data_IF_289453075156
#
_entry.id   IF_289453075156
#
_cell.length_a   1.000
_cell.length_b   1.000
_cell.length_c   1.000
_cell.angle_alpha   90.00
_cell.angle_beta   90.00
_cell.angle_gamma   90.00
#
_symmetry.space_group_name_H-M   'P 1'
#
loop_
_entity.id
_entity.type
_entity.pdbx_description
1 polymer ?
#
# COMPACT_ATOMS: atom_id res chain seq x y z
N UNK A 1 -5.33 17.25 24.56
CA UNK A 1 -5.02 15.86 23.78
C UNK A 1 -5.49 15.66 22.42
N UNK A 2 -6.43 16.60 21.72
CA UNK A 2 -7.41 16.41 20.62
C UNK A 2 -5.99 17.27 19.92
N UNK A 3 -5.26 18.27 20.10
CA UNK A 3 -4.56 19.17 19.32
C UNK A 3 -3.04 18.51 19.22
N UNK A 4 -2.55 18.29 20.69
CA UNK A 4 -1.24 16.93 20.39
C UNK A 4 -1.56 16.03 19.40
N UNK A 5 -2.45 15.01 18.94
CA UNK A 5 -3.10 14.22 18.31
C UNK A 5 -2.82 14.91 16.88
N UNK A 6 -3.43 15.45 16.53
CA UNK A 6 -3.46 16.16 15.06
C UNK A 6 -2.25 16.67 14.64
N UNK A 7 -1.45 17.51 15.43
CA UNK A 7 -0.09 17.71 15.10
C UNK A 7 0.75 16.55 14.73
N UNK A 8 1.13 15.28 15.95
CA UNK A 8 1.15 14.24 15.84
C UNK A 8 1.12 13.91 14.18
N UNK A 9 -0.63 13.35 13.92
CA UNK A 9 -0.82 12.84 12.67
C UNK A 9 -0.66 13.68 11.28
N UNK A 10 -0.15 14.90 11.31
CA UNK A 10 0.17 15.57 10.32
C UNK A 10 2.10 15.55 10.48
N UNK A 11 2.73 15.62 11.59
CA UNK A 11 3.79 15.47 11.33
C UNK A 11 4.77 14.40 10.98
N UNK A 12 3.52 12.75 11.63
CA UNK A 12 4.17 11.62 10.91
C UNK A 12 3.45 11.37 9.23
N UNK A 13 2.39 11.93 8.82
CA UNK A 13 2.20 11.74 7.51
C UNK A 13 2.91 12.53 6.82
N UNK A 14 2.94 13.79 6.87
CA UNK A 14 4.17 14.42 5.39
C UNK A 14 5.60 14.07 6.12
N UNK A 15 5.92 13.62 7.16
CA UNK A 15 7.34 13.27 7.03
C UNK A 15 7.80 12.13 6.71
N UNK A 16 7.06 11.31 6.96
CA UNK A 16 7.01 9.78 6.24
C UNK A 16 6.96 9.85 4.83
N UNK A 17 6.08 10.76 4.26
CA UNK A 17 5.56 10.66 2.22
C UNK A 17 6.93 11.32 2.14
N UNK A 18 7.20 12.76 2.27
CA UNK A 18 8.95 13.15 2.52
C UNK A 18 10.23 12.56 2.42
N UNK A 19 10.45 11.63 3.43
CA UNK A 19 10.93 10.24 3.07
C UNK A 19 11.03 9.55 2.10
N UNK A 20 9.82 8.93 2.22
CA UNK A 20 9.45 7.91 1.09
C UNK A 20 9.81 8.38 -0.26
N UNK A 21 9.00 9.56 -0.59
CA UNK A 21 9.50 10.38 -1.75
C UNK A 21 11.36 10.53 -2.11
N UNK A 22 11.79 10.84 -1.19
CA UNK A 22 12.86 11.14 -1.33
C UNK A 22 14.39 9.79 -1.67
N UNK A 23 13.66 9.17 -0.76
CA UNK A 23 14.49 7.48 -0.93
C UNK A 23 13.94 7.15 -2.25
N UNK A 24 12.48 6.97 -2.88
CA UNK A 24 12.43 6.63 -3.77
C UNK A 24 13.00 7.35 -5.38
N UNK A 25 12.43 8.59 -4.79
CA UNK A 25 12.80 9.53 -6.80
C UNK A 25 14.46 9.91 -6.45
N UNK A 26 15.04 9.59 -5.27
CA UNK A 26 16.58 10.41 -5.52
C UNK A 26 17.50 9.63 -4.93
N UNK A 27 17.13 8.31 -4.57
CA UNK A 27 17.52 7.53 -4.30
C UNK A 27 17.82 6.01 -5.18
N UNK A 28 16.18 5.23 -4.95
CA UNK A 28 15.75 4.17 -6.08
C UNK A 28 15.57 4.51 -7.57
N UNK A 29 15.22 5.15 -7.44
CA UNK A 29 15.14 5.67 -9.51
C UNK A 29 15.95 5.82 -9.86
N UNK A 30 17.10 6.42 -9.40
CA UNK A 30 18.11 6.87 -10.29
C UNK A 30 18.70 5.25 -11.03
N UNK A 31 19.37 4.74 -9.42
CA UNK A 31 19.69 3.56 -10.18
C UNK A 31 19.16 2.61 -10.90
N UNK A 32 17.94 2.29 -10.61
CA UNK A 32 16.83 1.89 -11.26
C UNK A 32 17.01 1.99 -12.52
N UNK A 33 16.58 3.10 -13.67
CA UNK A 33 16.61 4.09 -14.37
C UNK A 33 17.72 3.42 -14.99
N UNK A 34 19.26 3.96 -14.67
CA UNK A 34 19.89 2.94 -15.39
C UNK A 34 20.27 1.71 -15.97
N UNK A 35 19.80 0.82 -14.64
CA UNK A 35 19.62 -0.53 -14.89
C UNK A 35 19.18 -0.93 -16.09
N UNK A 36 17.83 -0.33 -16.36
CA UNK A 36 17.40 -0.02 -17.41
C UNK A 36 17.31 -0.01 -18.47
N UNK A 37 18.11 1.33 -18.79
CA UNK A 37 18.24 1.68 -20.09
C UNK A 37 19.84 0.54 -20.21
N UNK A 38 20.47 0.29 -19.43
CA UNK A 38 22.25 -0.82 -20.05
C UNK A 38 21.43 -2.04 -20.39
N UNK A 39 20.47 -1.95 -19.21
CA UNK A 39 20.15 -4.10 -19.76
C UNK A 39 19.23 -4.50 -19.94
N UNK A 40 17.96 -4.07 -20.90
CA UNK A 40 16.58 -4.19 -20.77
C UNK A 40 16.43 -5.70 -21.27
N UNK A 41 17.27 -6.91 -21.67
CA UNK A 41 17.40 -8.44 -21.21
C UNK A 41 17.39 -8.51 -19.93
N UNK A 42 18.03 -7.84 -19.07
CA UNK A 42 18.10 -8.40 -17.62
C UNK A 42 17.17 -8.89 -16.61
N UNK A 43 16.11 -8.03 -17.39
CA UNK A 43 14.77 -7.96 -16.42
C UNK A 43 13.75 -8.80 -17.52
N UNK A 44 13.84 -10.19 -16.71
CA UNK A 44 12.32 -11.28 -17.22
C UNK A 44 11.12 -9.98 -17.00
N UNK A 45 11.11 -9.13 -18.20
CA UNK A 45 9.85 -8.32 -18.01
C UNK A 45 8.38 -9.26 -17.74
N UNK A 46 8.14 -10.16 -16.63
CA UNK A 46 6.97 -10.08 -15.88
C UNK A 46 6.15 -9.08 -15.70
N UNK A 47 4.79 -8.36 -16.05
CA UNK A 47 4.52 -7.33 -16.23
C UNK A 47 4.02 -7.09 -15.11
N UNK A 48 3.42 -8.05 -13.73
CA UNK A 48 3.01 -8.18 -12.55
C UNK A 48 4.12 -7.36 -12.14
N UNK A 49 5.56 -7.38 -12.13
CA UNK A 49 6.60 -6.68 -11.42
C UNK A 49 6.94 -4.76 -11.50
N UNK A 50 6.14 -4.82 -12.82
CA UNK A 50 6.40 -3.37 -13.41
C UNK A 50 5.01 -2.85 -13.04
N UNK A 51 4.37 -3.52 -12.81
CA UNK A 51 2.58 -3.15 -11.91
C UNK A 51 2.98 -3.00 -10.43
N UNK A 52 3.76 -3.67 -9.34
CA UNK A 52 3.72 -3.46 -8.54
C UNK A 52 4.99 -2.30 -8.21
N UNK A 53 5.96 -2.51 -8.93
CA UNK A 53 7.35 -0.83 -9.60
C UNK A 53 6.46 0.39 -9.05
N UNK A 54 5.54 0.44 -10.24
CA UNK A 54 5.11 1.25 -10.55
C UNK A 54 3.97 1.98 -9.58
N UNK A 55 3.58 0.90 -8.84
CA UNK A 55 2.78 1.55 -7.51
C UNK A 55 3.58 2.26 -6.68
N UNK A 56 4.57 1.16 -6.05
CA UNK A 56 5.62 1.85 -5.03
C UNK A 56 6.04 3.47 -5.60
N UNK A 57 6.85 3.38 -6.57
CA UNK A 57 6.64 5.35 -7.39
C UNK A 57 5.38 5.97 -7.42
N UNK A 58 4.50 5.60 -7.93
CA UNK A 58 3.37 6.28 -8.10
C UNK A 58 2.55 6.72 -6.86
N UNK A 59 2.77 5.68 -6.04
CA UNK A 59 2.07 6.23 -4.02
C UNK A 59 2.66 6.68 -3.39
N UNK A 60 3.62 7.32 -2.82
CA UNK A 60 3.97 8.70 -2.63
C UNK A 60 3.93 10.14 -2.95
N UNK A 61 3.56 10.31 -4.54
CA UNK A 61 3.43 10.83 -5.29
C UNK A 61 1.91 11.35 -5.18
N UNK A 62 0.99 9.95 -5.32
CA UNK A 62 -0.81 9.93 -4.54
C UNK A 62 -0.99 10.42 -3.59
N UNK A 63 -0.55 10.01 -2.25
CA UNK A 63 -0.56 10.51 -1.19
C UNK A 63 -0.56 11.79 -0.81
N UNK A 64 0.98 12.30 -1.46
CA UNK A 64 1.05 13.44 -1.42
C UNK A 64 0.22 14.33 -1.96
N UNK A 65 -0.09 14.31 -2.77
CA UNK A 65 -1.19 15.21 -3.46
C UNK A 65 -2.64 14.52 -3.26
N UNK A 66 -3.36 13.72 -2.42
CA UNK A 66 -4.54 13.91 -1.89
C UNK A 66 -4.61 14.07 -0.56
N UNK A 67 -3.39 14.07 0.08
CA UNK A 67 -2.97 14.94 1.68
C UNK A 67 -3.12 16.26 1.49
N UNK A 68 -2.72 16.89 0.56
CA UNK A 68 -2.22 18.16 0.37
C UNK A 68 -3.52 18.85 -0.28
N UNK A 69 -4.55 18.33 -1.58
CA UNK A 69 -5.61 18.75 -1.74
C UNK A 69 -6.61 18.51 -1.21
N UNK A 70 -7.01 17.38 -0.70
CA UNK A 70 -8.27 17.07 -0.12
C UNK A 70 -8.15 16.84 1.39
N UNK A 71 -6.97 16.12 2.31
CA UNK A 71 -7.15 16.28 3.78
C UNK A 71 -6.48 16.77 4.41
N UNK A 72 -5.76 17.89 3.71
CA UNK A 72 -5.21 18.67 4.80
C UNK A 72 -5.73 19.24 6.35
N UNK A 73 -7.17 19.23 5.85
CA UNK A 73 -7.19 19.82 6.87
C UNK A 73 -8.09 18.71 8.11
N UNK A 74 -7.83 17.56 7.95
CA UNK A 74 -8.51 16.53 8.58
C UNK A 74 -7.16 15.29 9.05
N UNK A 75 -6.57 15.76 10.01
CA UNK A 75 -5.72 14.83 11.06
C UNK A 75 -5.87 13.27 10.69
N UNK A 76 -7.36 12.94 10.70
CA UNK A 76 -7.67 11.45 11.20
C UNK A 76 -7.42 10.65 9.81
N UNK A 77 -7.93 11.13 8.89
CA UNK A 77 -8.01 10.92 7.91
C UNK A 77 -6.75 11.11 6.96
N UNK A 78 -5.85 12.14 7.42
CA UNK A 78 -4.23 11.96 6.92
C UNK A 78 -3.66 10.34 7.50
N UNK A 79 -3.69 10.18 8.49
CA UNK A 79 -3.32 8.59 9.47
C UNK A 79 -4.56 7.45 8.59
N UNK A 80 -5.06 7.53 8.43
CA UNK A 80 -5.81 6.82 7.78
C UNK A 80 -5.95 6.19 6.18
N UNK A 81 -5.37 7.21 5.43
CA UNK A 81 -4.05 7.21 4.25
C UNK A 81 -2.93 6.96 4.88
N UNK A 82 -2.60 6.95 5.42
CA UNK A 82 -1.09 6.11 5.80
C UNK A 82 -1.47 4.94 6.02
N UNK A 83 -1.84 4.62 6.99
CA UNK A 83 -1.97 3.17 7.63
C UNK A 83 -2.87 2.27 6.80
N UNK A 84 -3.55 2.56 6.59
CA UNK A 84 -4.43 2.11 5.64
C UNK A 84 -4.50 1.77 3.97
N UNK A 85 -3.62 2.54 3.36
CA UNK A 85 -3.99 2.26 2.20
C UNK A 85 -2.01 2.72 1.78
N UNK A 86 -1.30 3.39 2.68
CA UNK A 86 0.02 3.66 1.68
C UNK A 86 0.97 2.15 2.54
N UNK A 87 0.67 2.21 3.98
CA UNK A 87 1.69 1.04 4.45
C UNK A 87 1.31 -0.14 4.15
N UNK A 88 -0.16 -0.74 3.41
CA UNK A 88 -0.22 -1.95 3.45
C UNK A 88 -0.04 -2.10 1.55
N UNK A 89 0.02 -0.91 0.64
CA UNK A 89 0.46 -1.44 -0.17
C UNK A 89 2.13 -1.41 -1.03
N UNK A 90 2.61 -0.16 0.43
CA UNK A 90 4.60 -0.83 0.35
C UNK A 90 4.67 -1.83 0.99
N UNK A 91 3.89 -2.48 1.71
CA UNK A 91 4.44 -4.23 2.03
C UNK A 91 4.07 -4.96 0.78
N UNK A 92 2.67 -4.83 0.56
CA UNK A 92 2.08 -5.29 -0.28
C UNK A 92 3.21 -5.48 -1.95
N UNK A 93 3.53 -4.54 -1.79
CA UNK A 93 4.57 -4.25 -3.30
C UNK A 93 6.02 -5.04 -2.69
N UNK A 94 6.71 -4.50 -1.89
CA UNK A 94 7.91 -5.52 -1.55
C UNK A 94 7.47 -6.98 -1.39
N UNK A 95 6.75 -7.20 -0.36
CA UNK A 95 6.40 -8.72 -0.48
C UNK A 95 6.01 -9.36 -1.98
N UNK A 96 5.56 -8.54 -3.21
CA UNK A 96 5.89 -9.05 -4.42
C UNK A 96 7.17 -8.70 -4.96
N UNK A 97 8.07 -7.89 -4.89
CA UNK A 97 8.91 -7.73 -6.17
C UNK A 97 10.07 -8.41 -5.12
N UNK A 98 10.48 -8.47 -3.89
CA UNK A 98 11.33 -9.46 -2.91
C UNK A 98 10.92 -10.62 -2.91
N UNK A 99 10.04 -11.19 -2.37
CA UNK A 99 9.77 -12.45 -1.15
C UNK A 99 8.65 -13.41 -2.53
N UNK A 100 8.10 -12.91 -2.91
CA UNK A 100 7.27 -13.20 -4.32
C UNK A 100 7.33 -13.44 -5.75
N UNK A 101 8.73 -14.58 -5.81
CA UNK A 101 9.45 -14.54 -7.13
C UNK A 101 8.46 -15.19 -8.18
N UNK A 102 7.77 -15.83 -7.64
CA UNK A 102 6.52 -16.42 -8.85
C UNK A 102 5.14 -16.65 -8.28
N UNK A 103 3.97 -16.21 -9.19
CA UNK A 103 3.07 -15.99 -9.02
C UNK A 103 1.96 -17.85 -9.03
N UNK A 104 2.39 -18.42 -7.67
CA UNK A 104 1.28 -19.29 -7.26
C UNK A 104 -0.19 -18.91 -7.47
N UNK A 105 -1.27 -19.65 -7.66
CA UNK A 105 -2.87 -19.36 -6.98
C UNK A 105 -2.94 -18.80 -5.43
N UNK A 106 -2.01 -19.52 -4.68
CA UNK A 106 -2.40 -18.56 -3.49
C UNK A 106 -1.81 -17.22 -3.32
N UNK A 107 -0.80 -17.43 -3.50
CA UNK A 107 -0.51 -15.91 -3.74
C UNK A 107 -0.99 -14.65 -5.03
N UNK A 108 -1.67 -15.25 -6.05
CA UNK A 108 -2.52 -14.03 -6.73
C UNK A 108 -3.61 -14.09 -5.49
N UNK A 109 -4.62 -14.75 -5.15
CA UNK A 109 -5.43 -14.89 -3.79
C UNK A 109 -5.22 -13.92 -3.23
N UNK A 110 -4.14 -14.12 -2.37
CA UNK A 110 -3.62 -13.36 -1.37
C UNK A 110 -3.73 -11.87 -1.76
N UNK A 111 -2.41 -11.55 -3.18
CA UNK A 111 -2.76 -10.52 -3.16
C UNK A 111 -3.92 -9.66 -3.50
N UNK A 112 -4.92 -10.31 -4.39
CA UNK A 112 -6.34 -10.02 -4.78
C UNK A 112 -7.41 -9.76 -3.46
N UNK A 113 -7.29 -10.35 -2.68
CA UNK A 113 -7.22 -10.08 -0.97
C UNK A 113 -7.47 -9.04 -0.74
N UNK A 114 -5.33 -8.59 -0.45
CA UNK A 114 -5.24 -7.61 0.18
C UNK A 114 -5.80 -6.25 -0.56
N UNK A 115 -5.82 -6.10 -1.87
CA UNK A 115 -6.32 -5.03 -2.78
C UNK A 115 -7.22 -4.69 -2.62
N UNK A 116 -8.55 -5.30 -2.54
CA UNK A 116 -9.56 -5.29 -2.05
C UNK A 116 -9.89 -4.81 -0.82
N UNK A 117 -9.33 -4.96 0.15
CA UNK A 117 -9.17 -4.51 1.53
C UNK A 117 -8.49 -3.00 1.89
N UNK A 118 -7.27 -3.02 0.85
CA UNK A 118 -7.00 -1.52 0.58
C UNK A 118 -8.09 -0.52 -0.25
N UNK A 119 -8.46 -0.79 -0.93
CA UNK A 119 -9.82 -0.62 -2.01
C UNK A 119 -11.01 0.19 -1.03
N UNK A 120 -11.22 -0.72 -0.11
CA UNK A 120 -12.63 -0.44 0.95
C UNK A 120 -12.04 0.24 2.00
N UNK A 121 -10.63 0.70 1.89
CA UNK A 121 -9.83 2.04 3.48
C UNK A 121 -9.78 3.24 2.56
N UNK A 122 -9.73 3.15 1.33
CA UNK A 122 -9.52 4.05 0.50
C UNK A 122 -11.35 4.74 0.26
N UNK A 123 -12.19 3.75 -0.08
CA UNK A 123 -13.64 4.34 0.51
C UNK A 123 -13.67 4.93 1.62
N UNK A 124 -13.41 4.04 2.75
CA UNK A 124 -13.68 4.88 3.76
C UNK A 124 -13.05 6.26 3.95
N UNK A 125 -11.96 6.58 3.81
CA UNK A 125 -11.01 7.73 3.53
C UNK A 125 -11.68 8.72 3.23
N UNK A 126 -12.78 8.75 1.62
CA UNK A 126 -13.22 9.68 1.08
C UNK A 126 -14.71 10.01 1.72
N UNK A 127 -15.07 9.03 2.37
CA UNK A 127 -16.32 9.05 3.18
C UNK A 127 -17.36 9.40 2.20
N UNK A 128 -17.31 8.47 1.36
CA UNK A 128 -18.59 7.98 0.32
C UNK A 128 -19.28 7.26 0.95
N UNK A 129 -20.44 8.38 1.71
CA UNK A 129 -21.68 7.59 2.17
C UNK A 129 -22.42 6.46 1.07
N UNK A 130 -22.67 5.41 1.45
CA UNK A 130 -23.16 3.91 1.05
C UNK A 130 -24.64 3.72 1.94
N UNK A 131 -25.66 3.46 1.25
CA UNK A 131 -26.57 2.75 2.11
C UNK A 131 -25.78 1.60 3.46
N UNK A 132 -26.68 0.96 4.58
CA UNK A 132 -26.53 0.10 5.14
C UNK A 132 -25.87 -1.26 5.10
N UNK A 133 -26.57 -1.50 4.04
CA UNK A 133 -25.49 -2.57 3.35
C UNK A 133 -25.15 -2.77 2.64
N UNK A 134 -24.14 -1.76 1.75
CA UNK A 134 -23.12 -1.70 1.44
C UNK A 134 -21.96 -1.44 2.50
N UNK A 135 -21.95 -0.74 3.25
CA UNK A 135 -21.16 -0.90 4.59
C UNK A 135 -20.95 -1.74 5.28
N UNK A 136 -22.17 -2.95 5.41
CA UNK A 136 -21.78 -4.41 5.86
C UNK A 136 -20.99 -4.97 5.21
N UNK A 137 -21.20 -5.26 3.84
CA UNK A 137 -20.90 -5.67 2.61
C UNK A 137 -19.31 -5.64 2.98
N UNK A 138 -18.31 -4.35 2.81
CA UNK A 138 -17.23 -3.45 3.26
C UNK A 138 -16.62 -3.97 4.07
N UNK A 139 -17.19 -4.25 4.97
CA UNK A 139 -16.49 -4.24 6.64
C UNK A 139 -16.16 -6.18 6.31
N UNK A 140 -17.02 -6.50 5.90
CA UNK A 140 -16.87 -8.28 5.90
C UNK A 140 -16.08 -9.01 4.81
N UNK A 141 -15.98 -8.06 3.86
CA UNK A 141 -15.00 -8.26 2.88
C UNK A 141 -13.17 -8.05 3.51
N UNK A 142 -13.60 -6.82 4.58
CA UNK A 142 -12.10 -6.54 5.31
C UNK A 142 -11.66 -7.55 6.27
N UNK A 143 -13.17 -7.64 6.95
CA UNK A 143 -12.90 -8.89 8.09
C UNK A 143 -12.34 -10.60 7.39
N UNK A 144 -12.97 -10.26 5.80
CA UNK A 144 -12.48 -11.94 5.39
C UNK A 144 -11.14 -11.53 4.24
N UNK A 145 -10.66 -10.46 4.50
CA UNK A 145 -8.84 -10.27 3.98
C UNK A 145 -8.17 -11.30 5.05
N UNK A 146 -8.98 -10.38 6.41
CA UNK A 146 -7.66 -10.15 7.36
C UNK A 146 -7.77 -11.60 7.88
N UNK A 147 -8.85 -12.58 7.84
CA UNK A 147 -8.81 -14.01 8.51
C UNK A 147 -7.87 -14.90 6.95
N UNK A 148 -8.09 -14.56 5.75
CA UNK A 148 -7.62 -15.11 4.75
C UNK A 148 -5.65 -14.66 5.04
N UNK A 149 -5.60 -13.55 5.16
CA UNK A 149 -3.90 -13.36 5.56
C UNK A 149 -3.42 -13.94 7.04
N UNK A 150 -4.28 -14.10 7.70
CA UNK A 150 -4.27 -14.95 9.20
C UNK A 150 -3.77 -16.13 9.07
N UNK A 151 -4.36 -17.22 8.27
CA UNK A 151 -4.78 -18.05 7.98
C UNK A 151 -3.14 -18.49 6.93
N UNK A 152 -3.07 -17.50 5.94
CA UNK A 152 -1.51 -17.76 4.89
C UNK A 152 -0.61 -17.63 5.57
N UNK A 153 -0.64 -16.71 6.87
CA UNK A 153 0.81 -16.53 7.64
C UNK A 153 0.97 -17.70 8.51
N UNK A 154 0.27 -18.07 9.04
CA UNK A 154 0.23 -19.82 10.11
C UNK A 154 0.60 -20.55 9.09
N UNK A 155 0.23 -20.89 7.80
CA UNK A 155 0.03 -22.04 7.28
C UNK A 155 1.54 -22.02 6.56
N UNK A 156 2.07 -20.68 6.15
CA UNK A 156 3.26 -20.66 5.01
C UNK A 156 4.67 -19.71 6.26
N UNK A 157 4.59 -19.61 7.53
CA UNK A 157 5.43 -18.77 8.05
C UNK A 157 6.11 -20.25 8.69
N UNK A 158 7.42 -21.02 7.93
CA UNK A 158 7.55 -22.39 8.44
C UNK A 158 7.80 -22.41 10.46
N UNK A 159 7.07 -23.60 11.08
CA UNK A 159 7.11 -23.52 12.85
C UNK A 159 8.78 -23.45 12.95
N UNK A 160 8.81 -22.56 13.93
CA UNK A 160 10.36 -22.04 13.86
C UNK A 160 11.59 -23.09 14.30
N UNK A 161 12.25 -22.42 13.26
CA UNK A 161 14.01 -23.61 13.94
C UNK A 161 14.34 -23.10 15.21
#
# INVERSE_FOLDING_TARGET
MKKTISILSHLFFWSWNLIFFSVIYFGAFPILLEDWFKSPMRFDFNGSFIFFFLVLFLMPLLSLGLGFWKLRKDPKKLLMLLYGFELPILILSFFRIFILRELTSASVHLLFCLGIGILVILFFVFSIRLGKWADLVFKSLLLWSGVWLTLFLVFFVPPGV
#
